data_IF_636730886856
#
_entry.id   IF_636730886856
#
_cell.length_a   1.000
_cell.length_b   1.000
_cell.length_c   1.000
_cell.angle_alpha   90.00
_cell.angle_beta   90.00
_cell.angle_gamma   90.00
#
_symmetry.space_group_name_H-M   'P 1'
#
loop_
_entity.id
_entity.type
_entity.pdbx_description
1 polymer ?
#
# COMPACT_ATOMS: atom_id res chain seq x y z
N UNK A 1 -31.78 -16.30 0.72
CA UNK A 1 -30.56 -17.00 0.86
C UNK A 1 -30.05 -15.98 0.73
N UNK A 2 -29.50 -15.31 1.82
CA UNK A 2 -28.08 -14.35 2.12
C UNK A 2 -26.91 -15.15 1.90
N UNK A 3 -26.19 -14.95 0.41
CA UNK A 3 -25.08 -15.14 0.52
C UNK A 3 -23.80 -14.86 1.42
N UNK A 4 -23.65 -16.21 2.13
CA UNK A 4 -22.60 -16.23 3.06
C UNK A 4 -21.59 -15.72 2.08
N UNK A 5 -21.17 -14.42 2.43
CA UNK A 5 -19.16 -14.02 1.64
C UNK A 5 -18.36 -15.01 2.76
N UNK A 6 -17.54 -15.31 1.78
CA UNK A 6 -16.29 -15.88 2.83
C UNK A 6 -15.83 -14.65 3.44
N UNK A 7 -15.69 -14.75 4.30
CA UNK A 7 -14.01 -13.88 5.31
C UNK A 7 -12.99 -13.71 4.57
N UNK A 8 -12.22 -12.80 4.26
CA UNK A 8 -11.18 -12.90 3.39
C UNK A 8 -9.87 -12.18 4.48
N UNK A 9 -8.73 -12.74 4.11
CA UNK A 9 -7.77 -12.20 4.90
C UNK A 9 -6.67 -11.03 3.95
N UNK A 10 -6.85 -9.48 4.31
CA UNK A 10 -6.43 -8.48 3.57
C UNK A 10 -5.62 -8.01 4.09
N UNK A 11 -4.18 -7.31 3.54
CA UNK A 11 -3.03 -7.04 4.22
C UNK A 11 -3.27 -5.85 3.21
N UNK A 12 -3.24 -4.62 4.07
CA UNK A 12 -2.70 -3.12 3.77
C UNK A 12 -1.81 -2.57 3.88
N UNK A 13 -0.94 -2.19 2.96
CA UNK A 13 0.81 -2.28 2.81
C UNK A 13 0.94 -0.91 2.77
N UNK A 14 1.88 -0.32 3.69
CA UNK A 14 1.96 1.20 3.61
C UNK A 14 0.99 1.45 4.25
N UNK A 15 0.18 1.56 5.18
CA UNK A 15 -0.74 1.97 5.51
C UNK A 15 -0.90 2.45 7.14
N UNK A 16 -0.79 3.81 7.87
CA UNK A 16 -0.44 4.00 9.19
C UNK A 16 -1.97 4.51 9.54
N UNK A 17 -2.42 4.88 8.96
CA UNK A 17 -4.14 5.41 8.96
C UNK A 17 -4.44 4.48 9.70
N UNK A 18 -4.79 3.18 9.46
CA UNK A 18 -6.18 2.33 9.17
C UNK A 18 -7.37 2.16 8.61
N UNK A 19 -7.51 3.60 7.61
CA UNK A 19 -8.39 3.80 7.07
C UNK A 19 -9.21 2.62 6.60
N UNK A 20 -8.13 2.04 5.37
CA UNK A 20 -8.87 0.91 4.71
C UNK A 20 -8.88 -0.21 5.28
N UNK A 21 -8.23 -0.53 6.50
CA UNK A 21 -7.92 -1.66 7.62
C UNK A 21 -9.39 -1.77 7.92
N UNK A 22 -10.08 -0.50 8.76
CA UNK A 22 -10.88 -0.52 9.77
C UNK A 22 -12.16 -0.70 8.24
N UNK A 23 -12.40 -0.18 7.35
CA UNK A 23 -13.02 -0.51 6.50
C UNK A 23 -13.69 -1.88 6.16
N UNK A 24 -12.29 -2.93 6.04
CA UNK A 24 -12.31 -3.94 5.70
C UNK A 24 -12.75 -4.55 6.62
N UNK A 25 -12.61 -4.14 8.03
CA UNK A 25 -13.22 -4.86 9.17
C UNK A 25 -14.34 -4.67 9.42
N UNK A 26 -15.45 -3.50 9.29
CA UNK A 26 -16.20 -3.57 9.55
C UNK A 26 -17.05 -4.21 8.34
N UNK A 27 -16.40 -4.88 7.17
CA UNK A 27 -17.20 -5.64 6.18
C UNK A 27 -17.39 -7.15 6.79
N UNK A 28 -16.78 -7.10 7.64
CA UNK A 28 -16.32 -8.37 8.40
C UNK A 28 -14.94 -9.43 8.33
N UNK A 29 -14.05 -8.94 7.13
CA UNK A 29 -12.68 -9.63 6.76
C UNK A 29 -11.74 -9.32 8.10
N UNK A 30 -10.82 -9.97 7.84
CA UNK A 30 -9.77 -10.27 8.81
C UNK A 30 -8.29 -9.33 8.14
N UNK A 31 -8.82 -8.09 8.27
CA UNK A 31 -7.64 -7.24 7.78
C UNK A 31 -6.57 -6.31 8.96
N UNK A 32 -5.53 -6.22 7.94
CA UNK A 32 -4.37 -5.92 9.01
C UNK A 32 -3.79 -5.04 7.91
N UNK A 33 -3.15 -3.55 8.89
CA UNK A 33 -2.53 -3.20 8.18
C UNK A 33 -0.67 -3.04 8.31
N UNK A 34 0.24 -2.32 7.48
CA UNK A 34 1.91 -2.97 7.86
C UNK A 34 1.94 -1.39 7.39
N UNK A 35 2.85 -0.62 7.93
CA UNK A 35 3.66 0.39 7.59
C UNK A 35 4.72 0.16 9.00
N UNK A 36 6.15 1.28 8.29
CA UNK A 36 7.59 1.50 9.12
C UNK A 36 6.89 2.70 10.51
N UNK A 37 5.89 3.26 10.18
CA UNK A 37 5.67 4.15 11.19
C UNK A 37 4.35 3.09 12.13
N UNK A 38 3.72 3.85 13.64
CA UNK A 38 3.06 3.17 14.61
C UNK A 38 1.76 3.71 13.98
N UNK A 39 0.96 2.43 13.71
CA UNK A 39 -0.57 3.50 13.58
C UNK A 39 -1.11 4.34 13.70
N UNK A 40 -1.61 5.07 13.35
CA UNK A 40 -2.74 6.66 14.32
C UNK A 40 -3.06 6.55 15.50
N UNK A 41 -3.32 7.50 16.38
CA UNK A 41 -3.22 7.78 17.90
C UNK A 41 -4.99 7.48 17.85
N UNK A 42 -5.23 6.39 18.40
CA UNK A 42 -6.54 5.96 18.44
C UNK A 42 -7.28 5.09 17.37
N UNK A 43 -6.38 4.58 16.65
CA UNK A 43 -7.03 3.11 16.13
C UNK A 43 -6.17 1.81 16.87
N UNK A 44 -7.05 0.97 16.10
CA UNK A 44 -6.70 -0.71 16.94
C UNK A 44 -5.09 -1.01 16.66
N UNK A 45 -4.58 -1.02 17.78
CA UNK A 45 -3.07 -1.37 17.85
C UNK A 45 -3.13 -3.06 17.24
N UNK A 46 -3.89 -3.64 17.63
CA UNK A 46 -4.10 -5.26 17.22
C UNK A 46 -4.65 -6.07 15.91
N UNK A 47 -4.70 -4.66 14.93
CA UNK A 47 -5.44 -4.71 13.45
C UNK A 47 -3.52 -3.81 12.69
N UNK A 48 -2.96 -4.01 13.36
CA UNK A 48 -1.53 -2.87 12.98
C UNK A 48 -0.26 -3.56 12.97
N UNK A 49 0.59 -3.75 11.99
CA UNK A 49 2.00 -4.72 12.07
C UNK A 49 3.36 -3.54 11.87
N UNK A 50 3.34 -2.52 12.86
CA UNK A 50 4.87 -2.02 12.77
C UNK A 50 6.34 -2.74 11.77
N UNK A 51 6.56 -1.76 10.72
CA UNK A 51 7.60 -2.67 10.35
C UNK A 51 7.94 -2.55 8.71
N UNK A 52 8.84 -4.01 7.96
CA UNK A 52 8.92 -3.62 6.76
C UNK A 52 7.88 -4.84 6.18
N UNK A 53 7.01 -4.65 5.10
CA UNK A 53 6.05 -4.65 4.74
C UNK A 53 6.53 -6.23 3.68
N UNK A 54 8.10 -5.98 3.00
CA UNK A 54 8.80 -6.90 1.89
C UNK A 54 8.52 -8.17 2.73
N UNK A 55 8.50 -8.45 3.63
CA UNK A 55 8.07 -10.40 4.33
C UNK A 55 6.66 -10.83 3.99
N UNK A 56 5.85 -9.85 4.54
CA UNK A 56 4.33 -10.35 4.23
C UNK A 56 4.05 -10.08 2.34
N UNK A 57 4.51 -9.20 1.62
CA UNK A 57 4.79 -9.39 0.54
C UNK A 57 4.83 -10.73 -0.42
N UNK A 58 5.96 -10.95 0.32
CA UNK A 58 6.39 -12.46 -0.13
C UNK A 58 5.79 -13.60 0.78
N UNK A 59 4.63 -13.45 1.20
CA UNK A 59 3.84 -14.68 1.64
C UNK A 59 4.07 -15.36 3.04
N UNK A 60 5.02 -14.14 3.86
CA UNK A 60 5.06 -14.41 5.30
C UNK A 60 3.39 -14.14 5.76
N UNK A 61 3.09 -15.06 6.43
CA UNK A 61 1.72 -15.54 7.23
C UNK A 61 1.89 -15.19 9.41
N UNK A 62 3.09 -15.42 9.38
CA UNK A 62 3.05 -15.17 10.78
C UNK A 62 3.85 -13.60 11.18
N UNK A 63 3.33 -12.75 12.28
CA UNK A 63 3.68 -11.86 12.32
C UNK A 63 2.80 -11.16 13.71
N UNK A 64 3.64 -10.20 14.00
CA UNK A 64 3.15 -9.64 15.64
C UNK A 64 2.79 -8.39 15.44
N UNK A 65 1.87 -7.63 16.08
CA UNK A 65 0.77 -6.80 15.85
C UNK A 65 1.53 -5.53 16.89
N UNK A 66 1.01 -4.08 16.42
CA UNK A 66 2.10 -3.41 17.75
C UNK A 66 1.52 -3.76 18.98
N UNK A 67 0.58 -4.04 19.86
CA UNK A 67 0.36 -4.52 20.81
C UNK A 67 0.94 -5.24 20.92
N UNK A 68 1.68 -5.99 20.28
CA UNK A 68 2.44 -7.75 20.76
C UNK A 68 1.77 -8.86 20.80
N UNK A 69 0.61 -8.96 20.06
CA UNK A 69 -0.02 -9.98 19.85
C UNK A 69 0.47 -10.75 18.78
N UNK A 70 1.06 -12.12 18.94
CA UNK A 70 1.13 -12.93 17.52
C UNK A 70 -0.03 -12.96 16.58
N UNK A 71 -0.26 -12.99 15.67
CA UNK A 71 -1.28 -13.36 14.89
C UNK A 71 -0.92 -14.13 13.40
N UNK A 72 -1.49 -15.05 13.10
CA UNK A 72 -1.66 -16.07 11.88
C UNK A 72 -2.49 -15.86 10.85
N UNK A 73 -2.51 -16.33 9.35
CA UNK A 73 -3.59 -16.02 8.46
C UNK A 73 -2.75 -16.68 7.15
N UNK A 74 -3.53 -18.19 6.71
CA UNK A 74 -3.35 -19.39 6.11
C UNK A 74 -2.06 -18.45 5.06
N UNK A 75 -2.98 -17.44 4.11
CA UNK A 75 -2.49 -16.91 3.12
C UNK A 75 -3.04 -15.22 3.14
N UNK A 76 -2.57 -14.46 2.00
CA UNK A 76 -3.46 -13.11 1.75
C UNK A 76 -4.18 -13.40 0.64
N UNK A 77 -5.60 -13.26 0.81
CA UNK A 77 -6.27 -13.36 -0.08
C UNK A 77 -6.62 -12.08 -1.16
N UNK A 78 -6.13 -11.10 -0.49
CA UNK A 78 -6.22 -9.13 -1.14
C UNK A 78 -5.01 -8.76 -0.53
N UNK A 79 -3.77 -7.85 -1.17
CA UNK A 79 -3.21 -7.11 -0.65
C UNK A 79 -3.48 -5.85 -1.09
N UNK A 80 -3.65 -4.85 -0.50
CA UNK A 80 -3.85 -3.52 -1.33
C UNK A 80 -2.43 -2.63 -0.51
N UNK A 81 -1.74 -1.87 -1.89
CA UNK A 81 -0.36 -1.24 -1.74
C UNK A 81 -0.47 -0.13 -1.89
N UNK A 82 0.30 1.09 -0.68
CA UNK A 82 0.30 2.27 -1.20
C UNK A 82 1.59 2.82 -0.82
N UNK A 83 2.32 2.25 -1.98
CA UNK A 83 4.29 2.64 -1.51
C UNK A 83 4.31 3.84 -1.34
N UNK A 84 5.60 4.67 -1.39
CA UNK A 84 5.46 5.85 -0.84
C UNK A 84 5.90 6.34 -2.71
N UNK A 85 5.10 7.12 -2.90
CA UNK A 85 4.80 8.03 -4.64
C UNK A 85 5.57 8.94 -4.45
N UNK A 86 6.46 9.54 -3.40
CA UNK A 86 7.33 10.96 -3.72
C UNK A 86 7.90 11.22 -4.62
N UNK A 87 9.14 10.06 -4.92
CA UNK A 87 9.98 9.89 -6.52
C UNK A 87 9.16 9.98 -7.88
N UNK A 88 8.00 9.43 -7.40
CA UNK A 88 7.24 8.68 -9.04
C UNK A 88 6.26 9.25 -9.37
N UNK A 89 5.59 10.18 -8.79
CA UNK A 89 4.36 11.12 -9.28
C UNK A 89 4.71 12.44 -10.01
N UNK A 90 3.70 12.53 -10.88
CA UNK A 90 3.99 14.11 -11.79
C UNK A 90 4.09 14.99 -11.20
N UNK A 91 3.67 15.20 -9.90
CA UNK A 91 3.78 16.56 -9.08
C UNK A 91 4.80 16.54 -8.55
N UNK A 92 5.97 15.15 -8.29
CA UNK A 92 7.69 16.30 -7.97
C UNK A 92 8.52 15.80 -9.13
N UNK A 93 7.58 16.17 -10.07
CA UNK A 93 8.75 16.06 -11.46
C UNK A 93 9.62 17.51 -11.64
N UNK A 94 8.81 18.53 -10.90
CA UNK A 94 9.38 19.73 -10.89
C UNK A 94 11.29 19.64 -10.41
N UNK A 95 11.42 18.88 -9.36
CA UNK A 95 12.32 18.82 -8.79
C UNK A 95 13.09 17.69 -9.22
N UNK A 96 12.83 16.88 -10.30
CA UNK A 96 13.56 15.98 -10.87
C UNK A 96 14.50 16.90 -11.88
N UNK A 97 14.64 17.66 -12.24
CA UNK A 97 15.73 18.41 -12.85
C UNK A 97 15.86 20.15 -12.35
N UNK A 98 17.30 20.16 -12.50
CA UNK A 98 17.61 22.08 -12.14
C UNK A 98 18.71 22.40 -13.43
N UNK A 99 17.96 23.71 -13.94
CA UNK A 99 18.30 24.01 -15.50
C UNK A 99 18.15 23.03 -16.42
N UNK A 100 17.56 21.99 -16.36
CA UNK A 100 17.93 21.23 -17.01
C UNK A 100 18.06 19.56 -17.26
N UNK A 101 19.14 19.84 -15.69
CA UNK A 101 20.03 18.40 -15.75
C UNK A 101 19.18 18.10 -14.68
N UNK A 102 19.33 16.69 -15.00
CA UNK A 102 18.61 15.46 -14.04
C UNK A 102 19.54 15.62 -12.53
N UNK A 103 18.75 15.75 -11.57
CA UNK A 103 19.27 15.66 -10.69
C UNK A 103 19.80 14.20 -9.84
N UNK A 104 21.09 13.75 -9.58
CA UNK A 104 21.51 12.51 -9.63
C UNK A 104 20.88 11.44 -8.30
N UNK A 105 20.70 12.01 -7.52
CA UNK A 105 20.49 11.91 -6.12
C UNK A 105 18.93 11.43 -5.72
N UNK A 106 17.78 12.44 -6.99
CA UNK A 106 16.51 12.31 -6.81
C UNK A 106 16.15 11.50 -8.06
N UNK A 107 17.17 11.40 -9.04
CA UNK A 107 17.02 10.12 -9.76
C UNK A 107 17.45 8.71 -9.03
N UNK A 108 17.96 8.55 -8.33
CA UNK A 108 18.32 7.50 -7.67
C UNK A 108 17.58 6.83 -6.52
N UNK A 109 17.10 8.12 -5.94
CA UNK A 109 15.56 7.97 -5.29
C UNK A 109 14.41 6.75 -6.01
N UNK A 110 14.36 7.62 -7.24
CA UNK A 110 13.51 7.76 -8.05
C UNK A 110 13.75 5.77 -8.36
N UNK A 111 14.82 5.54 -8.47
CA UNK A 111 14.93 4.01 -9.39
C UNK A 111 14.58 3.11 -7.76
N UNK A 112 14.61 3.20 -6.67
CA UNK A 112 14.54 2.81 -5.17
C UNK A 112 13.05 2.91 -5.18
N UNK A 113 12.40 3.91 -5.25
CA UNK A 113 11.17 3.79 -4.91
C UNK A 113 10.51 3.22 -6.35
N UNK A 114 10.58 3.24 -6.92
CA UNK A 114 9.97 2.20 -8.73
C UNK A 114 10.65 0.59 -8.50
N UNK A 115 12.21 0.46 -7.90
CA UNK A 115 12.08 -0.93 -7.39
C UNK A 115 10.84 -1.41 -6.30
N UNK A 116 10.81 -0.79 -5.19
CA UNK A 116 9.69 -1.13 -4.61
C UNK A 116 8.08 -1.39 -4.97
N UNK A 117 7.97 0.00 -5.46
CA UNK A 117 6.56 -0.36 -6.65
C UNK A 117 6.45 -1.37 -7.31
N UNK A 118 7.63 -2.04 -7.61
CA UNK A 118 7.45 -3.47 -8.34
C UNK A 118 7.54 -4.38 -7.35
N UNK A 119 8.26 -4.70 -6.43
CA UNK A 119 7.76 -5.79 -4.88
C UNK A 119 6.34 -5.74 -4.43
N UNK A 120 5.85 -4.37 -4.59
CA UNK A 120 4.30 -4.55 -4.16
C UNK A 120 3.63 -5.18 -5.58
N UNK A 121 4.25 -4.63 -6.94
CA UNK A 121 3.02 -5.35 -8.03
C UNK A 121 3.42 -7.09 -8.29
N UNK A 122 4.35 -7.86 -7.41
CA UNK A 122 4.59 -9.05 -7.75
C UNK A 122 4.49 -9.84 -6.04
N UNK A 123 3.78 -9.06 -5.24
CA UNK A 123 2.75 -9.24 -4.09
C UNK A 123 2.27 -10.34 -4.19
N UNK A 124 2.93 -11.65 -3.00
CA UNK A 124 1.88 -13.01 -3.33
C UNK A 124 0.71 -12.94 -2.15
N UNK A 125 -0.39 -12.60 -3.55
CA UNK A 125 -1.59 -12.85 -3.36
C UNK A 125 -2.68 -13.44 -4.04
N UNK A 126 -4.08 -13.38 -3.84
CA UNK A 126 -5.00 -13.66 -5.00
C UNK A 126 -5.58 -12.58 -5.76
N UNK A 127 -5.09 -11.84 -4.86
CA UNK A 127 -6.11 -10.15 -5.33
C UNK A 127 -5.09 -9.38 -5.03
N UNK A 128 -4.85 -8.53 -5.82
CA UNK A 128 -4.13 -7.21 -5.91
C UNK A 128 -4.41 -5.92 -6.59
N UNK A 129 -4.00 -5.04 -5.24
CA UNK A 129 -4.17 -3.53 -5.98
C UNK A 129 -2.97 -2.78 -5.91
N UNK A 130 -2.35 -1.86 -6.60
CA UNK A 130 -1.26 -1.05 -5.91
C UNK A 130 -1.54 0.39 -6.62
N UNK A 131 -1.96 1.13 -5.63
CA UNK A 131 -1.85 2.60 -5.96
C UNK A 131 -0.21 3.62 -6.15
N UNK A 132 -0.83 4.57 -7.25
CA UNK A 132 -0.43 5.45 -7.14
C UNK A 132 -0.59 6.20 -8.10
N UNK A 133 -0.63 7.69 -7.31
CA UNK A 133 -0.88 9.00 -8.27
C UNK A 133 -0.24 8.82 -9.89
N UNK A 134 -0.57 9.66 -10.27
CA UNK A 134 0.05 9.83 -12.07
C UNK A 134 1.83 9.82 -11.67
N UNK A 135 2.52 9.23 -12.67
CA UNK A 135 3.31 8.73 -12.60
C UNK A 135 4.60 9.73 -13.40
N UNK A 136 5.36 9.99 -13.39
CA UNK A 136 6.36 10.82 -13.96
C UNK A 136 6.77 10.10 -14.93
N UNK A 137 6.90 10.56 -16.51
CA UNK A 137 7.57 10.11 -17.90
C UNK A 137 8.65 8.82 -17.38
N UNK A 138 9.18 9.61 -16.81
CA UNK A 138 10.93 9.21 -16.17
C UNK A 138 10.63 7.72 -15.54
N UNK A 139 10.06 7.40 -14.75
CA UNK A 139 9.87 6.56 -13.94
C UNK A 139 9.37 5.10 -14.69
N UNK A 140 8.76 5.68 -15.42
CA UNK A 140 8.60 4.25 -16.50
C UNK A 140 7.67 2.80 -15.56
N UNK A 141 6.61 3.73 -14.93
CA UNK A 141 5.41 2.46 -13.95
C UNK A 141 4.84 2.30 -15.21
N UNK A 142 3.96 1.01 -15.15
CA UNK A 142 3.06 0.52 -15.78
C UNK A 142 1.89 0.99 -16.32
N UNK A 143 1.27 1.37 -17.33
CA UNK A 143 0.04 1.64 -17.61
C UNK A 143 -1.36 1.01 -16.51
N UNK A 144 -1.94 1.91 -15.85
CA UNK A 144 -2.88 1.31 -14.50
C UNK A 144 -3.83 0.78 -15.73
N UNK A 145 -4.40 0.08 -14.84
CA UNK A 145 -5.70 -0.87 -15.31
C UNK A 145 -6.87 -0.27 -14.77
N UNK A 146 -7.05 0.57 -14.14
CA UNK A 146 -7.94 1.72 -13.98
C UNK A 146 -7.45 3.12 -13.03
N UNK A 147 -8.27 3.89 -13.31
CA UNK A 147 -8.25 4.76 -12.46
C UNK A 147 -9.23 5.65 -11.72
N UNK A 148 -9.41 5.79 -10.40
CA UNK A 148 -10.02 5.92 -9.29
C UNK A 148 -9.66 7.49 -9.44
N UNK A 149 -11.36 8.00 -9.45
CA UNK A 149 -11.44 9.91 -8.75
C UNK A 149 -12.06 9.70 -7.68
N UNK A 150 -11.77 10.82 -6.86
CA UNK A 150 -12.54 10.69 -5.31
C UNK A 150 -13.72 11.55 -5.40
N UNK A 151 -14.13 12.38 -7.14
CA UNK A 151 -15.72 12.68 -7.26
C UNK A 151 -16.54 11.76 -7.41
N UNK A 152 -16.26 10.60 -7.73
CA UNK A 152 -16.76 9.53 -8.41
C UNK A 152 -17.56 8.97 -6.60
N UNK A 153 -17.29 9.51 -5.37
CA UNK A 153 -17.32 8.98 -4.30
C UNK A 153 -18.18 10.15 -3.65
N UNK A 154 -18.20 11.73 -4.11
CA UNK A 154 -18.88 12.53 -3.92
C UNK A 154 -18.26 13.15 -3.11
N UNK A 155 -16.67 13.47 -3.43
CA UNK A 155 -15.84 14.10 -2.85
C UNK A 155 -16.20 15.30 -3.84
N UNK A 156 -16.01 17.21 -3.42
CA UNK A 156 -15.77 18.04 -4.11
C UNK A 156 -14.58 18.68 -4.29
N UNK A 157 -14.10 19.13 -5.03
CA UNK A 157 -12.58 19.44 -4.70
C UNK A 157 -13.39 21.19 -4.72
#
# INVERSE_FOLDING_TARGET
MKKQFRQLNVLIACEESQAETIAFRNLGDNAFSCDLQPCRKGTPEEWHIVGDVRPLLKGETHFTTQDGSKKYVPYWDLIIAHPPCTYLCKVSSKHMRKKGIIQKDRYEKMLEARKFFYECLNADSYYLAVENPLPMAIAKLPKPSCFIQPSWFGIKY
#
